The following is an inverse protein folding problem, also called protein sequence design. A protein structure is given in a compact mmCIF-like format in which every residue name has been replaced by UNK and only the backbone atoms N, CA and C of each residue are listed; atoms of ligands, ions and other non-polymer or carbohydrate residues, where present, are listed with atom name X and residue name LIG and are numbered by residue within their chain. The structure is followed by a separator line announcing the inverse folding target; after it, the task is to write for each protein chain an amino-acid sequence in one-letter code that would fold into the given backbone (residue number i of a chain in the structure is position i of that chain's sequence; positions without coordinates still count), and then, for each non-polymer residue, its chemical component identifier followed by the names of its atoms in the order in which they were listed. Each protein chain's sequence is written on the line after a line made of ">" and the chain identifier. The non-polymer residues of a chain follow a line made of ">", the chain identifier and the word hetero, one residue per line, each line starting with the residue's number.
data_IF_826730412160
#
_entry.id   IF_826730412160
#
_cell.length_a   1.000
_cell.length_b   1.000
_cell.length_c   1.000
_cell.angle_alpha   90.00
_cell.angle_beta   90.00
_cell.angle_gamma   90.00
#
_symmetry.space_group_name_H-M   'P 1'
#
loop_
_entity.id
_entity.type
_entity.pdbx_description
1 polymer ?
#
# COMPACT_ATOMS: atom_id res chain seq x y z
N UNK A 1 -11.25 8.68 7.12
CA UNK A 1 -10.45 7.68 7.54
C UNK A 1 -10.22 6.32 7.64
N UNK A 2 -9.96 5.21 7.19
CA UNK A 2 -10.08 4.04 7.06
C UNK A 2 -8.90 3.32 8.40
N UNK A 3 -9.08 2.10 8.85
CA UNK A 3 -8.29 1.63 9.75
C UNK A 3 -7.02 0.32 8.69
N UNK A 4 -6.20 0.56 9.21
CA UNK A 4 -5.13 -0.38 8.03
C UNK A 4 -3.97 -0.70 9.56
N UNK A 5 -4.79 -1.74 10.21
CA UNK A 5 -3.60 -1.75 12.01
C UNK A 5 -2.53 -3.22 10.79
N UNK A 6 -1.68 -3.45 12.09
CA UNK A 6 -0.52 -4.31 10.90
C UNK A 6 1.19 -3.50 11.31
N UNK A 7 1.26 -2.79 10.69
CA UNK A 7 2.08 -1.93 10.78
C UNK A 7 2.68 -1.34 11.95
N UNK A 8 1.45 -0.94 12.68
CA UNK A 8 1.24 -0.86 14.27
C UNK A 8 -0.18 -1.24 13.95
N UNK A 9 -0.73 -1.06 15.68
CA UNK A 9 -1.91 -1.44 16.37
C UNK A 9 -3.14 -0.19 15.33
N UNK A 10 -2.39 0.82 15.52
CA UNK A 10 -3.21 2.28 15.20
C UNK A 10 -2.97 2.64 13.99
N UNK A 11 -2.69 2.35 12.78
CA UNK A 11 -2.54 2.33 11.47
C UNK A 11 -3.77 2.85 11.22
N UNK A 12 -3.70 4.02 10.27
CA UNK A 12 -4.50 4.92 9.39
C UNK A 12 -4.46 5.10 8.39
N UNK A 13 -5.23 5.02 7.26
CA UNK A 13 -5.05 5.38 5.87
C UNK A 13 -6.33 6.76 5.70
N UNK A 14 -6.02 7.49 4.94
CA UNK A 14 -7.14 8.78 4.58
C UNK A 14 -7.41 8.12 3.43
N UNK A 15 -9.14 8.54 3.24
CA UNK A 15 -9.49 8.31 2.21
C UNK A 15 -10.00 9.85 1.82
N UNK A 16 -9.65 10.34 0.42
CA UNK A 16 -10.13 11.25 -0.05
C UNK A 16 -11.19 11.36 -1.61
N UNK A 17 -12.27 11.70 -1.01
CA UNK A 17 -13.14 11.47 -2.59
C UNK A 17 -12.36 13.18 -3.67
N UNK A 18 -11.67 12.75 -4.95
CA UNK A 18 -11.40 13.61 -5.68
C UNK A 18 -12.29 13.25 -6.93
N UNK A 19 -12.19 14.34 -7.90
CA UNK A 19 -13.06 14.25 -9.12
C UNK A 19 -12.43 13.09 -9.92
N UNK A 20 -11.24 12.51 -9.46
CA UNK A 20 -10.58 11.60 -10.65
C UNK A 20 -11.14 10.00 -9.83
N UNK A 21 -11.46 10.23 -8.62
CA UNK A 21 -11.84 8.81 -7.71
C UNK A 21 -11.52 9.06 -6.31
N UNK A 22 -11.14 8.25 -5.43
CA UNK A 22 -11.06 7.81 -4.26
C UNK A 22 -9.42 7.67 -4.36
N UNK A 23 -8.83 9.06 -3.69
CA UNK A 23 -7.46 9.00 -3.28
C UNK A 23 -7.11 8.50 -2.23
N UNK A 24 -6.28 7.38 -2.27
CA UNK A 24 -5.43 6.51 -0.32
C UNK A 24 -4.34 7.15 -0.09
N UNK A 25 -4.43 7.57 0.71
CA UNK A 25 -2.89 8.04 1.46
C UNK A 25 -2.76 6.90 2.40
N UNK A 26 -2.03 5.95 2.38
CA UNK A 26 -1.83 4.71 2.59
C UNK A 26 -2.12 4.62 4.27
N UNK A 27 -1.01 5.44 4.68
CA UNK A 27 -1.10 5.19 6.47
C UNK A 27 0.01 4.12 7.44
N UNK A 28 0.57 2.98 6.42
CA UNK A 28 1.35 2.88 6.64
C UNK A 28 3.18 2.53 5.51
N UNK A 29 4.14 2.51 6.24
CA UNK A 29 5.55 2.13 5.57
C UNK A 29 4.97 1.37 4.14
N UNK A 30 4.88 1.80 3.14
CA UNK A 30 4.68 1.05 1.41
C UNK A 30 5.47 2.04 0.65
N UNK A 31 5.74 1.30 -0.67
CA UNK A 31 5.80 1.27 -1.70
C UNK A 31 4.80 1.08 -2.92
N UNK A 32 4.89 1.74 -4.26
CA UNK A 32 4.00 0.73 -4.95
C UNK A 32 4.33 -0.54 -5.15
N UNK A 33 5.20 -1.29 -5.27
CA UNK A 33 5.65 -2.43 -5.69
C UNK A 33 4.93 -3.61 -4.42
N UNK A 34 4.95 -2.77 -3.34
CA UNK A 34 3.69 -3.20 -2.22
C UNK A 34 2.43 -3.80 -2.65
N UNK A 35 1.60 -2.50 -3.73
CA UNK A 35 0.30 -2.72 -4.48
C UNK A 35 0.72 -3.36 -5.82
N UNK A 36 1.37 -3.08 -5.90
CA UNK A 36 2.18 -3.75 -7.44
C UNK A 36 3.26 -4.29 -7.62
N UNK A 37 3.25 -5.49 -6.87
CA UNK A 37 3.98 -6.40 -6.92
C UNK A 37 4.79 -6.44 -8.36
N UNK A 38 6.11 -5.97 -8.72
CA UNK A 38 6.76 -6.23 -9.82
C UNK A 38 6.69 -8.00 -10.44
N UNK A 39 6.48 -7.91 -11.66
CA UNK A 39 6.75 -9.07 -12.77
C UNK A 39 7.70 -10.36 -12.04
N UNK A 40 8.97 -9.36 -12.01
CA UNK A 40 10.22 -10.87 -11.54
C UNK A 40 9.59 -11.02 -9.97
N UNK A 41 9.11 -10.55 -9.41
CA UNK A 41 8.90 -11.04 -7.91
C UNK A 41 9.08 -12.43 -8.06
N UNK A 42 8.52 -13.54 -8.97
CA UNK A 42 8.71 -15.14 -9.01
C UNK A 42 10.33 -14.84 -8.74
N UNK A 43 11.14 -14.42 -9.51
CA UNK A 43 12.90 -14.87 -9.64
C UNK A 43 13.46 -13.67 -8.73
N UNK A 44 13.10 -12.81 -8.14
CA UNK A 44 13.92 -11.76 -7.19
C UNK A 44 13.59 -12.53 -5.83
N UNK A 45 12.18 -13.10 -5.45
CA UNK A 45 11.53 -13.09 -4.35
C UNK A 45 11.48 -14.70 -3.62
N UNK A 46 10.83 -15.22 -4.63
CA UNK A 46 10.34 -16.62 -4.65
C UNK A 46 9.55 -17.41 -5.78
N UNK A 47 9.84 -18.28 -6.82
CA UNK A 47 9.76 -18.97 -7.26
C UNK A 47 7.34 -19.37 -7.58
N UNK A 48 7.20 -19.37 -6.26
CA UNK A 48 5.78 -19.34 -6.28
C UNK A 48 4.94 -18.13 -5.47
N UNK A 49 5.46 -16.74 -5.89
CA UNK A 49 4.82 -15.20 -5.52
C UNK A 49 3.84 -15.01 -6.87
N UNK A 50 2.62 -15.18 -6.04
CA UNK A 50 1.56 -15.19 -7.06
C UNK A 50 0.82 -14.42 -6.15
N UNK A 51 1.24 -13.34 -5.11
CA UNK A 51 0.80 -12.91 -4.11
C UNK A 51 0.11 -11.64 -4.99
N UNK A 52 -1.23 -11.11 -4.45
CA UNK A 52 -1.80 -10.24 -5.49
C UNK A 52 -1.25 -8.66 -4.88
N UNK A 53 -0.56 -8.75 -3.58
CA UNK A 53 0.25 -7.73 -2.71
C UNK A 53 1.53 -8.02 -2.10
N UNK A 54 2.49 -7.45 -1.37
CA UNK A 54 3.46 -7.40 -0.82
C UNK A 54 3.05 -6.92 0.73
N UNK A 55 3.33 -7.65 2.39
CA UNK A 55 3.44 -6.60 3.01
C UNK A 55 4.22 -5.69 3.16
N UNK A 56 3.97 -4.74 4.17
CA UNK A 56 5.43 -3.93 4.51
C UNK A 56 6.10 -4.86 5.36
N UNK A 57 7.53 -4.34 4.81
CA UNK A 57 8.50 -4.88 5.60
C UNK A 57 8.86 -4.84 7.16
N UNK A 58 8.60 -3.97 7.74
CA UNK A 58 7.98 -3.54 9.03
C UNK A 58 6.53 -3.51 9.46
N UNK A 59 6.60 -4.19 10.51
CA UNK A 59 4.97 -4.95 11.15
C UNK A 59 4.96 -4.67 12.46
N UNK A 60 4.27 -4.85 13.28
CA UNK A 60 3.93 -5.52 14.93
C UNK A 60 2.95 -6.62 14.05
N UNK A 61 2.18 -6.92 13.19
CA UNK A 61 1.60 -8.08 12.61
C UNK A 61 1.35 -7.96 11.28
N UNK A 62 1.94 -8.58 10.95
CA UNK A 62 1.84 -9.44 9.46
C UNK A 62 1.15 -9.70 8.53
N UNK A 63 0.02 -10.43 9.48
CA UNK A 63 -1.17 -10.90 8.45
C UNK A 63 -2.23 -9.68 8.57
N UNK A 64 -2.57 -8.92 9.65
CA UNK A 64 -3.36 -7.84 9.50
C UNK A 64 -2.09 -6.82 8.95
N UNK A 65 -1.34 -6.29 8.50
CA UNK A 65 -0.69 -6.04 7.54
C UNK A 65 -0.97 -5.61 6.15
N UNK A 66 -0.66 -7.42 5.93
CA UNK A 66 -1.23 -7.93 4.48
C UNK A 66 -2.94 -7.25 4.29
N UNK A 67 -3.55 -7.85 5.12
CA UNK A 67 -4.69 -7.42 4.81
C UNK A 67 -5.19 -5.81 4.96
N UNK A 68 -4.32 -5.46 5.48
CA UNK A 68 -4.36 -3.92 5.44
C UNK A 68 -4.12 -3.26 3.75
N UNK A 69 -2.86 -3.63 3.01
CA UNK A 69 -2.35 -3.55 1.72
C UNK A 69 -3.21 -4.14 0.57
N UNK A 70 -4.10 -5.17 0.86
CA UNK A 70 -5.46 -6.02 0.41
C UNK A 70 -6.40 -4.47 0.28
N UNK A 71 -6.71 -4.33 1.50
CA UNK A 71 -7.89 -3.10 1.50
C UNK A 71 -7.77 -2.29 1.00
N UNK A 72 -6.68 -1.36 1.12
CA UNK A 72 -6.38 -0.33 0.41
C UNK A 72 -6.32 -0.67 -0.94
N UNK A 73 -5.68 -1.48 -2.10
CA UNK A 73 -5.72 -1.63 -2.97
C UNK A 73 -7.24 -2.24 -3.15
N UNK A 74 -8.16 -2.40 -2.67
CA UNK A 74 -9.35 -2.84 -3.46
C UNK A 74 -10.12 -1.36 -3.39
N UNK A 75 -10.00 -0.05 -2.38
CA UNK A 75 -10.95 0.81 -2.24
C UNK A 75 -10.45 1.80 -3.03
N UNK A 76 -9.16 2.33 -3.30
CA UNK A 76 -8.22 3.30 -3.69
C UNK A 76 -8.31 3.05 -5.31
N UNK A 77 -8.95 4.12 -6.30
CA UNK A 77 -8.52 4.37 -7.33
C UNK A 77 -7.29 4.87 -7.06
N UNK A 78 -6.66 5.51 -6.97
CA UNK A 78 -5.74 6.03 -6.38
C UNK A 78 -4.74 6.07 -5.13
N UNK A 79 -3.68 5.18 -5.51
CA UNK A 79 -3.33 5.07 -4.24
C UNK A 79 -1.85 6.06 -4.11
N UNK A 80 -1.71 6.43 -2.89
CA UNK A 80 -0.39 7.69 -2.13
C UNK A 80 0.00 6.31 -1.05
N UNK A 81 1.72 5.72 -1.45
CA UNK A 81 2.03 4.95 -0.45
C UNK A 81 2.58 5.94 0.23
N UNK A 82 3.11 6.21 1.34
CA UNK A 82 3.88 6.78 2.15
C UNK A 82 5.69 7.02 1.94
N UNK A 83 6.16 6.28 1.21
CA UNK A 83 7.58 6.10 0.90
C UNK A 83 8.31 5.67 -0.30
N UNK A 84 7.27 5.92 -1.17
CA UNK A 84 7.21 6.36 -2.48
C UNK A 84 8.05 6.79 -3.16
N UNK A 85 9.27 6.64 -3.99
CA UNK A 85 10.02 7.68 -4.23
C UNK A 85 9.67 8.61 -5.47
N UNK A 86 8.60 7.85 -6.04
CA UNK A 86 8.07 8.50 -7.47
C UNK A 86 7.18 9.68 -6.80
N UNK A 87 6.22 9.44 -5.24
CA UNK A 87 5.06 10.23 -4.70
C UNK A 87 5.86 11.25 -4.34
N UNK A 88 7.44 11.27 -3.32
CA UNK A 88 7.78 12.34 -2.96
C UNK A 88 8.56 13.15 -3.62
N UNK A 89 9.22 13.08 -5.30
CA UNK A 89 9.52 14.03 -6.05
C UNK A 89 8.12 14.75 -6.82
N UNK A 90 6.94 14.16 -6.68
CA UNK A 90 5.73 15.52 -6.91
C UNK A 90 5.46 16.31 -6.31
N UNK A 91 5.61 18.06 -7.01
CA UNK A 91 4.81 19.07 -6.73
C UNK A 91 3.18 18.58 -6.67
N UNK A 92 2.43 18.11 -7.16
CA UNK A 92 1.34 17.91 -7.05
C UNK A 92 1.03 16.41 -7.33
N UNK A 93 0.12 15.98 -6.51
CA UNK A 93 -0.75 14.58 -6.36
C UNK A 93 -2.22 14.87 -6.49
N UNK A 94 -2.96 14.22 -7.30
CA UNK A 94 -4.67 14.44 -7.51
C UNK A 94 -5.39 15.23 -6.72
#
# INVERSE_FOLDING_TARGET
>A
VMLVPGHTPGGQAVVVDTAKGKAVISGFCSIMENFNPPEDVKTKVSPFASYPVIAPGIHTDLFEAYESVLRVKQVADIIIPLHDPDMAERDHIP
#
